data_IF_422441468212
#
_entry.id   IF_422441468212
#
_cell.length_a   1.000
_cell.length_b   1.000
_cell.length_c   1.000
_cell.angle_alpha   90.00
_cell.angle_beta   90.00
_cell.angle_gamma   90.00
#
_symmetry.space_group_name_H-M   'P 1'
#
loop_
_entity.id
_entity.type
_entity.pdbx_description
1 polymer ?
#
# COMPACT_ATOMS: atom_id res chain seq x y z
N UNK A 1 12.02 11.42 -10.91
CA UNK A 1 11.16 10.48 -11.48
C UNK A 1 10.55 9.79 -10.21
N UNK A 2 8.89 10.57 -10.32
CA UNK A 2 8.38 9.67 -9.78
C UNK A 2 8.33 8.40 -9.81
N UNK A 3 8.45 7.52 -9.05
CA UNK A 3 8.65 5.72 -9.43
C UNK A 3 6.74 5.47 -9.63
N UNK A 4 6.30 4.78 -10.52
CA UNK A 4 5.00 4.36 -10.83
C UNK A 4 5.12 2.75 -10.77
N UNK A 5 3.65 1.82 -10.59
CA UNK A 5 3.10 1.06 -10.38
C UNK A 5 3.94 -0.17 -11.41
N UNK A 6 3.34 0.36 -12.30
CA UNK A 6 3.21 -0.75 -13.84
C UNK A 6 2.31 -1.30 -14.22
N UNK A 7 1.50 -0.75 -13.24
CA UNK A 7 -0.23 -1.18 -13.70
C UNK A 7 -0.56 0.43 -14.47
N UNK A 8 -0.88 0.56 -15.52
CA UNK A 8 -1.75 1.64 -15.87
C UNK A 8 -3.17 2.24 -15.21
N UNK A 9 -3.81 0.93 -14.57
CA UNK A 9 -5.07 1.26 -13.87
C UNK A 9 -4.79 2.10 -12.62
N UNK A 10 -4.03 1.39 -11.86
CA UNK A 10 -3.47 2.23 -10.74
C UNK A 10 -2.46 3.23 -10.62
N UNK A 11 -1.47 3.42 -11.54
CA UNK A 11 -0.98 4.60 -12.09
C UNK A 11 -2.03 6.01 -11.69
N UNK A 12 -3.10 5.53 -12.87
CA UNK A 12 -4.28 6.79 -12.77
C UNK A 12 -4.59 6.75 -11.42
N UNK A 13 -4.92 6.07 -10.93
CA UNK A 13 -6.03 6.56 -9.97
C UNK A 13 -5.18 6.72 -8.36
N UNK A 14 -3.53 6.16 -8.54
CA UNK A 14 -2.50 7.29 -7.39
C UNK A 14 -2.42 8.78 -7.88
N UNK A 15 -2.55 8.97 -9.06
CA UNK A 15 -2.10 10.23 -9.90
C UNK A 15 -3.43 10.96 -9.66
N UNK A 16 -4.69 11.01 -9.61
CA UNK A 16 -6.19 11.24 -9.59
C UNK A 16 -6.10 11.59 -8.15
N UNK A 17 -5.89 10.86 -7.10
CA UNK A 17 -6.12 10.71 -5.66
C UNK A 17 -4.94 11.23 -4.97
N UNK A 18 -3.82 11.69 -6.04
CA UNK A 18 -2.49 12.91 -5.68
C UNK A 18 -2.01 11.38 -4.35
N UNK A 19 -1.77 10.23 -4.65
CA UNK A 19 -1.45 9.20 -3.58
C UNK A 19 0.18 9.36 -3.70
N UNK A 20 0.84 8.67 -3.11
CA UNK A 20 2.36 8.18 -3.37
C UNK A 20 2.46 6.98 -3.37
N UNK A 21 2.97 6.43 -4.42
CA UNK A 21 3.60 4.97 -4.83
C UNK A 21 5.20 4.61 -4.10
N UNK A 22 4.74 3.76 -3.11
CA UNK A 22 5.95 3.25 -2.11
C UNK A 22 6.44 2.01 -2.93
N UNK A 23 7.18 0.96 -3.19
CA UNK A 23 7.67 -0.42 -3.73
C UNK A 23 7.79 -1.24 -2.50
N UNK A 24 7.34 -2.04 -2.90
CA UNK A 24 7.47 -3.46 -1.93
C UNK A 24 8.39 -3.55 -1.27
N UNK A 25 9.49 -3.36 -1.81
CA UNK A 25 11.08 -3.44 -1.61
C UNK A 25 11.44 -2.69 -0.23
N UNK A 26 10.86 -1.89 -0.30
CA UNK A 26 11.21 -0.78 1.31
C UNK A 26 9.96 -0.82 2.25
N UNK A 27 9.60 -1.97 2.18
CA UNK A 27 8.79 -2.66 3.13
C UNK A 27 9.85 -3.91 4.15
N UNK A 28 9.71 -4.30 5.12
CA UNK A 28 10.73 -5.00 5.95
C UNK A 28 9.81 -6.00 6.81
N UNK A 29 10.23 -6.92 7.58
CA UNK A 29 9.71 -7.93 8.31
C UNK A 29 8.46 -7.58 8.07
N UNK A 30 7.85 -8.24 7.46
CA UNK A 30 6.61 -8.21 6.89
C UNK A 30 5.82 -9.09 7.65
N UNK A 31 4.95 -8.97 8.23
CA UNK A 31 3.84 -10.12 9.47
C UNK A 31 2.68 -10.15 9.33
N UNK A 32 1.92 -11.57 9.27
CA UNK A 32 1.05 -11.51 9.40
C UNK A 32 -0.35 -10.70 10.34
N UNK A 33 -0.77 -10.16 10.57
CA UNK A 33 -1.54 -9.68 11.48
C UNK A 33 -2.78 -10.24 11.76
N UNK A 34 -3.81 -10.29 10.81
CA UNK A 34 -5.14 -10.43 10.85
C UNK A 34 -5.56 -10.78 9.16
N UNK A 35 -6.99 -11.51 8.93
CA UNK A 35 -7.79 -11.23 7.58
C UNK A 35 -8.42 -11.01 8.26
N UNK A 36 -9.51 -9.87 7.40
CA UNK A 36 -10.51 -9.69 7.52
C UNK A 36 -11.35 -10.63 6.00
N UNK A 37 -12.98 -10.06 6.19
CA UNK A 37 -13.68 -10.65 4.78
C UNK A 37 -12.92 -9.70 3.80
N UNK A 38 -12.25 -8.89 3.28
CA UNK A 38 -12.26 -8.31 2.10
C UNK A 38 -10.72 -7.98 2.14
N UNK A 39 -9.94 -8.33 2.79
CA UNK A 39 -8.45 -7.50 3.21
C UNK A 39 -7.53 -8.64 4.17
N UNK A 40 -6.64 -8.90 3.83
CA UNK A 40 -5.49 -9.05 5.03
C UNK A 40 -4.62 -8.14 5.43
N UNK A 41 -4.63 -8.08 6.33
CA UNK A 41 -3.74 -7.10 7.32
C UNK A 41 -2.07 -7.78 7.54
N UNK A 42 -1.41 -7.26 6.87
CA UNK A 42 0.03 -7.20 7.86
C UNK A 42 0.74 -6.20 8.51
N UNK A 43 1.68 -6.28 9.66
CA UNK A 43 2.51 -5.22 10.10
C UNK A 43 3.97 -5.10 9.74
N UNK A 44 4.46 -4.03 9.49
CA UNK A 44 5.83 -4.58 8.49
C UNK A 44 6.62 -2.55 9.16
N UNK A 45 7.76 -3.10 8.76
CA UNK A 45 8.80 -2.01 8.66
C UNK A 45 8.61 -1.45 7.72
N UNK A 46 8.54 0.11 7.24
CA UNK A 46 8.55 0.55 6.35
C UNK A 46 9.99 1.92 6.77
N UNK A 47 11.51 1.79 5.72
CA UNK A 47 12.52 2.02 5.30
C UNK A 47 12.06 3.33 4.72
N UNK A 48 11.64 4.26 5.46
CA UNK A 48 11.84 5.52 4.81
C UNK A 48 13.15 6.01 4.15
N UNK A 49 13.86 5.44 3.57
CA UNK A 49 15.10 6.14 2.77
C UNK A 49 15.37 7.78 2.63
N UNK A 50 14.37 7.67 2.06
CA UNK A 50 14.43 9.97 1.81
C UNK A 50 14.12 10.45 2.90
N UNK A 51 13.92 9.88 3.96
CA UNK A 51 13.53 10.59 5.18
C UNK A 51 14.58 10.46 6.49
N UNK A 52 15.70 10.62 6.29
CA UNK A 52 16.98 9.92 7.04
C UNK A 52 17.05 8.68 7.85
N UNK A 53 16.61 8.07 6.98
CA UNK A 53 17.16 6.50 7.02
C UNK A 53 15.64 6.33 8.38
N UNK A 54 14.64 6.79 8.65
CA UNK A 54 13.81 6.27 9.76
C UNK A 54 13.14 5.21 9.77
N UNK A 55 13.29 4.42 10.33
CA UNK A 55 12.29 3.05 9.88
C UNK A 55 11.00 3.57 11.16
N UNK A 56 10.12 3.32 10.20
CA UNK A 56 8.59 3.59 10.71
C UNK A 56 7.78 1.87 10.92
N UNK A 57 7.14 1.51 11.88
CA UNK A 57 6.26 0.50 11.81
C UNK A 57 4.80 1.04 11.20
N UNK A 58 4.76 0.35 10.35
CA UNK A 58 3.39 0.71 9.77
C UNK A 58 2.78 -0.96 9.48
N UNK A 59 1.00 -0.53 8.97
CA UNK A 59 -0.09 -1.40 9.46
C UNK A 59 0.20 -1.56 6.96
N UNK A 60 -0.34 -2.65 6.63
CA UNK A 60 -0.12 -2.88 5.03
C UNK A 60 -1.60 -3.50 4.91
N UNK A 61 -2.68 -3.14 4.71
CA UNK A 61 -3.83 -3.86 4.37
C UNK A 61 -4.01 -4.44 2.86
N UNK A 62 -3.88 -5.41 2.88
CA UNK A 62 -3.71 -6.08 1.17
C UNK A 62 -5.05 -6.59 0.89
N UNK A 63 -5.64 -5.98 -0.05
CA UNK A 63 -7.35 -6.50 -0.55
C UNK A 63 -7.09 -7.94 -1.62
N UNK A 64 -8.36 -8.80 -1.18
CA UNK A 64 -7.84 -10.22 -1.50
C UNK A 64 -8.11 -9.78 -2.86
N UNK A 65 -9.04 -8.88 -3.90
CA UNK A 65 -9.55 -8.74 -5.41
C UNK A 65 -9.51 -7.19 -5.74
N UNK A 66 -8.60 -7.08 -6.09
CA UNK A 66 -8.62 -5.45 -6.73
C UNK A 66 -9.89 -5.01 -7.89
N UNK A 67 -10.07 -6.34 -8.33
CA UNK A 67 -10.77 -6.05 -9.94
C UNK A 67 -12.58 -5.57 -9.49
N UNK A 68 -12.83 -5.58 -8.42
CA UNK A 68 -14.69 -5.93 -8.10
C UNK A 68 -14.76 -4.65 -7.18
N UNK A 69 -13.78 -4.12 -6.63
CA UNK A 69 -14.61 -3.07 -5.40
C UNK A 69 -13.73 -1.87 -4.88
N UNK A 70 -12.57 -1.51 -5.49
CA UNK A 70 -11.15 -0.71 -5.20
C UNK A 70 -12.10 0.77 -4.66
N UNK A 71 -13.39 1.63 -5.36
CA UNK A 71 -14.04 2.36 -4.70
C UNK A 71 -14.84 2.01 -3.80
N UNK A 72 -15.46 1.00 -3.10
CA UNK A 72 -16.42 0.17 -1.95
C UNK A 72 -15.51 0.17 -0.88
N UNK A 73 -14.21 -0.07 -1.08
CA UNK A 73 -13.06 -0.60 0.11
C UNK A 73 -12.38 1.20 0.30
N UNK A 74 -12.43 1.96 -0.38
CA UNK A 74 -11.72 3.42 -0.41
C UNK A 74 -12.00 4.32 0.18
N UNK A 75 -13.64 4.15 -0.11
CA UNK A 75 -15.12 5.06 0.69
C UNK A 75 -15.38 4.62 2.34
N UNK A 76 -14.57 3.89 2.75
CA UNK A 76 -14.59 3.51 4.48
C UNK A 76 -13.64 4.30 5.14
N UNK A 77 -14.85 5.46 5.73
CA UNK A 77 -14.95 6.51 6.33
C UNK A 77 -14.48 6.21 8.39
#
# INVERSE_FOLDING_TARGET
YEEKSGNAILDKFISERRLKWIPCNEFKNVEYLDKGGFSIVYKAIWLDRNRNNQNKEVVLKCLNNLNENLDEFLNEV
#
